data_IF_050972715216
#
_entry.id   IF_050972715216
#
_cell.length_a   1.000
_cell.length_b   1.000
_cell.length_c   1.000
_cell.angle_alpha   90.00
_cell.angle_beta   90.00
_cell.angle_gamma   90.00
#
_symmetry.space_group_name_H-M   'P 1'
#
loop_
_entity.id
_entity.type
_entity.pdbx_description
1 polymer ?
#
# COMPACT_ATOMS: atom_id res chain seq x y z
N UNK A 1 -17.62 5.32 41.92
CA UNK A 1 -18.03 4.14 40.47
C UNK A 1 -18.29 5.14 39.39
N UNK A 2 -19.11 6.80 39.57
CA UNK A 2 -19.24 7.36 38.26
C UNK A 2 -18.01 7.33 37.16
N UNK A 3 -16.87 7.68 38.22
CA UNK A 3 -15.13 8.43 37.89
C UNK A 3 -14.57 6.89 36.59
N UNK A 4 -14.53 5.71 37.43
CA UNK A 4 -14.50 5.05 36.25
C UNK A 4 -15.22 4.18 35.51
N UNK A 5 -16.93 4.57 35.60
CA UNK A 5 -17.97 4.21 34.21
C UNK A 5 -17.24 5.07 33.41
N UNK A 6 -16.78 6.48 33.47
CA UNK A 6 -16.40 7.65 32.09
C UNK A 6 -15.34 6.97 31.56
N UNK A 7 -14.07 6.72 32.42
CA UNK A 7 -13.05 6.23 31.85
C UNK A 7 -12.95 4.78 30.62
N UNK A 8 -14.08 4.29 31.19
CA UNK A 8 -14.52 2.80 30.46
C UNK A 8 -15.14 3.38 29.00
N UNK A 9 -16.00 4.29 29.27
CA UNK A 9 -16.51 4.68 27.97
C UNK A 9 -15.76 5.44 27.10
N UNK A 10 -15.00 6.39 27.44
CA UNK A 10 -13.96 7.25 26.76
C UNK A 10 -12.71 5.84 26.01
N UNK A 11 -12.47 5.39 26.62
CA UNK A 11 -11.34 3.78 26.73
C UNK A 11 -12.27 3.20 25.71
N UNK A 12 -13.61 2.89 25.85
CA UNK A 12 -14.18 2.30 24.69
C UNK A 12 -14.44 2.89 23.25
N UNK A 13 -14.97 4.33 23.17
CA UNK A 13 -15.32 5.02 21.79
C UNK A 13 -13.56 5.06 21.66
N UNK A 14 -12.86 5.23 21.76
CA UNK A 14 -11.47 5.57 21.26
C UNK A 14 -10.64 4.16 20.88
N UNK A 15 -10.74 3.05 21.73
CA UNK A 15 -10.52 2.13 20.91
C UNK A 15 -11.45 1.44 19.99
N UNK A 16 -12.49 1.55 19.72
CA UNK A 16 -13.47 1.28 18.68
C UNK A 16 -13.67 2.42 17.72
N UNK A 17 -13.07 4.08 17.94
CA UNK A 17 -13.80 4.77 16.66
C UNK A 17 -12.49 6.09 16.37
N UNK A 18 -11.55 5.42 16.81
CA UNK A 18 -10.14 6.15 16.96
C UNK A 18 -9.30 5.91 16.31
N UNK A 19 -8.66 4.79 17.03
CA UNK A 19 -7.71 3.63 16.98
C UNK A 19 -7.37 2.38 16.85
N UNK A 20 -7.00 2.07 15.73
CA UNK A 20 -6.72 0.19 15.95
C UNK A 20 -5.21 0.08 15.77
N UNK A 21 -4.88 -1.24 15.88
CA UNK A 21 -3.53 -1.57 15.76
C UNK A 21 -3.32 -3.23 15.00
N UNK A 22 -2.91 -2.94 13.83
CA UNK A 22 -2.26 -3.96 13.09
C UNK A 22 -1.11 -4.72 13.27
N UNK A 23 -1.26 -5.87 13.66
CA UNK A 23 0.29 -6.80 13.84
C UNK A 23 0.37 -7.31 12.51
N UNK A 24 1.72 -7.03 12.06
CA UNK A 24 2.38 -7.61 10.79
C UNK A 24 2.92 -8.87 10.80
N UNK A 25 2.19 -9.67 10.01
CA UNK A 25 3.41 -11.17 10.08
C UNK A 25 3.59 -11.01 8.21
N UNK A 26 4.52 -11.43 8.28
CA UNK A 26 5.66 -12.08 7.20
C UNK A 26 6.51 -10.98 6.20
N UNK A 27 7.23 -11.07 5.51
CA UNK A 27 7.94 -9.97 4.86
C UNK A 27 7.75 -9.38 3.99
N UNK A 28 6.62 -9.33 3.56
CA UNK A 28 5.84 -9.00 1.78
C UNK A 28 5.68 -7.38 1.96
N UNK A 29 5.89 -6.68 3.18
CA UNK A 29 6.14 -5.15 3.22
C UNK A 29 7.43 -4.92 3.72
N UNK A 30 8.30 -5.87 3.49
CA UNK A 30 9.49 -5.14 3.76
C UNK A 30 10.45 -4.59 2.45
N UNK A 31 11.41 -3.09 2.69
CA UNK A 31 11.41 -2.92 4.32
C UNK A 31 11.22 -2.07 4.92
N UNK A 32 9.98 -1.79 4.59
CA UNK A 32 9.18 -0.72 4.84
C UNK A 32 8.41 -0.98 6.37
N UNK A 33 7.69 -2.09 6.43
CA UNK A 33 7.11 -3.04 7.57
C UNK A 33 7.91 -4.10 7.59
N UNK A 34 8.21 -4.62 8.76
CA UNK A 34 8.69 -5.75 8.98
C UNK A 34 8.16 -6.75 10.18
N UNK A 35 8.51 -7.87 9.66
CA UNK A 35 7.66 -8.93 10.69
C UNK A 35 7.75 -8.58 12.18
N UNK A 36 6.58 -8.78 12.87
CA UNK A 36 6.82 -8.55 14.26
C UNK A 36 6.20 -7.23 14.67
N UNK A 37 6.11 -6.01 13.55
CA UNK A 37 6.08 -4.87 13.78
C UNK A 37 4.46 -4.53 14.14
N UNK A 38 3.64 -3.42 14.94
CA UNK A 38 2.86 -3.26 14.85
C UNK A 38 2.70 -1.80 14.60
N UNK A 39 1.20 -1.87 13.55
CA UNK A 39 0.93 -0.29 12.73
C UNK A 39 -0.13 -0.29 13.35
N UNK A 40 -0.33 1.09 14.00
CA UNK A 40 -1.34 1.75 14.18
C UNK A 40 -1.91 2.44 13.23
N UNK A 41 -3.59 2.55 12.64
CA UNK A 41 -4.40 2.34 12.06
C UNK A 41 -5.60 3.62 13.04
N UNK A 42 -5.43 4.76 12.17
CA UNK A 42 -6.80 5.88 12.23
C UNK A 42 -7.77 5.47 11.77
N UNK A 43 -8.84 5.17 12.55
CA UNK A 43 -10.18 4.47 12.11
C UNK A 43 -11.17 5.72 11.14
N UNK A 44 -10.71 7.04 11.86
CA UNK A 44 -11.59 8.78 11.37
C UNK A 44 -11.04 8.13 9.98
N UNK A 45 -10.19 7.71 9.01
CA UNK A 45 -9.58 7.92 7.58
C UNK A 45 -10.70 6.58 6.55
N UNK A 46 -10.48 5.47 7.61
CA UNK A 46 -11.99 4.81 7.21
C UNK A 46 -13.31 5.55 6.98
N UNK A 47 -13.65 5.89 7.98
CA UNK A 47 -15.10 6.85 7.72
C UNK A 47 -15.07 7.60 6.97
N UNK A 48 -14.14 8.36 6.58
CA UNK A 48 -14.23 9.51 5.92
C UNK A 48 -14.25 9.03 4.20
N UNK A 49 -13.26 7.44 4.03
CA UNK A 49 -13.67 7.39 2.67
C UNK A 49 -15.06 6.86 2.63
N UNK A 50 -15.40 6.08 3.44
CA UNK A 50 -17.12 6.32 3.80
C UNK A 50 -17.96 6.91 2.92
N UNK A 51 -17.78 7.89 3.62
CA UNK A 51 -19.09 9.04 3.69
C UNK A 51 -18.41 9.81 2.15
N UNK A 52 -17.68 9.38 1.63
CA UNK A 52 -17.20 10.28 0.36
C UNK A 52 -16.17 11.51 0.89
N UNK A 53 -15.88 11.56 2.03
CA UNK A 53 -15.14 13.08 2.01
C UNK A 53 -13.64 12.55 1.87
N UNK A 54 -13.42 11.50 1.64
CA UNK A 54 -11.66 11.12 1.58
C UNK A 54 -11.58 9.80 0.78
N UNK A 55 -10.30 10.10 -0.15
CA UNK A 55 -10.49 8.87 -1.41
C UNK A 55 -8.86 8.74 -0.71
N UNK A 56 -8.55 7.04 -1.06
CA UNK A 56 -7.34 6.38 -0.82
C UNK A 56 -6.57 7.06 -2.29
N UNK A 57 -5.17 7.38 -1.49
CA UNK A 57 -4.17 7.87 -2.69
C UNK A 57 -3.32 6.63 -3.31
N UNK A 58 -2.69 6.81 -4.28
CA UNK A 58 -1.37 5.94 -4.47
C UNK A 58 -0.37 6.08 -3.60
N UNK A 59 0.36 5.11 -3.46
CA UNK A 59 1.63 5.37 -2.08
C UNK A 59 0.83 5.08 -0.69
N UNK A 60 -0.38 4.87 -0.60
CA UNK A 60 -1.03 4.49 0.86
C UNK A 60 -0.59 3.47 1.00
N UNK A 61 -0.25 3.16 2.52
CA UNK A 61 -0.06 1.58 2.82
C UNK A 61 -1.54 1.36 3.75
N UNK A 62 -2.48 0.09 3.18
CA UNK A 62 -3.31 -0.42 3.66
C UNK A 62 -3.58 -2.14 3.74
N UNK A 63 -4.39 -2.18 4.82
CA UNK A 63 -5.08 -3.29 4.65
C UNK A 63 -6.52 -3.40 4.85
N UNK A 64 -6.62 -5.11 4.46
CA UNK A 64 -8.25 -5.24 3.43
C UNK A 64 -8.32 -6.89 3.50
N UNK A 65 -9.24 -7.54 3.65
CA UNK A 65 -9.68 -8.45 3.03
C UNK A 65 -9.21 -8.82 1.95
N UNK A 66 -8.19 -10.21 2.22
CA UNK A 66 -7.56 -10.68 0.86
C UNK A 66 -9.05 -11.26 -0.06
N UNK A 67 -8.90 -11.25 -0.93
CA UNK A 67 -9.55 -11.82 -2.39
C UNK A 67 -10.09 -13.38 -2.46
N UNK A 68 -10.85 -14.10 -2.94
CA UNK A 68 -11.67 -14.86 -2.49
C UNK A 68 -10.16 -16.81 -2.84
N UNK A 69 -9.46 -16.39 -2.97
CA UNK A 69 -8.62 -17.74 -3.61
C UNK A 69 -8.25 -18.27 -2.41
N UNK A 70 -8.48 -18.57 -1.01
CA UNK A 70 -7.92 -18.75 -0.17
C UNK A 70 -9.21 -20.07 0.52
N UNK A 71 -8.94 -21.14 0.41
CA UNK A 71 -9.98 -22.00 1.13
C UNK A 71 -10.13 -21.24 2.69
N UNK A 72 -11.27 -20.89 2.73
CA UNK A 72 -11.61 -20.26 4.08
C UNK A 72 -12.99 -21.62 4.55
N UNK A 73 -11.86 -21.41 5.68
CA UNK A 73 -12.63 -22.67 7.10
C UNK A 73 -14.92 -22.15 6.87
N UNK A 74 -15.78 -22.50 7.30
CA UNK A 74 -16.98 -21.67 7.51
C UNK A 74 -17.07 -20.03 7.89
N UNK A 75 -15.84 -21.07 9.34
CA UNK A 75 -15.57 -19.66 10.32
C UNK A 75 -14.92 -18.11 9.40
N UNK A 76 -14.11 -18.49 8.88
CA UNK A 76 -13.71 -17.06 7.88
C UNK A 76 -14.61 -16.29 6.85
N UNK A 77 -15.78 -17.74 6.48
CA UNK A 77 -16.76 -17.14 5.60
C UNK A 77 -17.96 -16.26 6.60
N UNK A 78 -17.98 -16.74 7.45
CA UNK A 78 -18.56 -16.01 8.40
C UNK A 78 -18.39 -14.70 8.99
N UNK A 79 -16.96 -14.85 9.34
CA UNK A 79 -15.97 -13.58 10.63
C UNK A 79 -15.30 -12.57 9.00
N UNK A 80 -15.08 -13.59 8.27
CA UNK A 80 -14.20 -12.87 6.82
C UNK A 80 -12.72 -13.28 7.08
N UNK A 81 -12.50 -13.53 6.04
CA UNK A 81 -10.67 -14.17 6.03
C UNK A 81 -9.91 -13.35 6.39
N UNK A 82 -8.78 -13.57 6.24
CA UNK A 82 -7.35 -12.91 7.02
C UNK A 82 -6.98 -11.32 6.33
N UNK A 83 -6.82 -10.97 6.95
CA UNK A 83 -6.47 -9.27 6.43
C UNK A 83 -4.73 -9.45 6.03
N UNK A 84 -4.68 -8.70 4.73
CA UNK A 84 -3.88 -8.52 4.29
C UNK A 84 -3.01 -7.24 4.12
N UNK A 85 -2.13 -6.76 4.77
CA UNK A 85 -1.18 -5.50 4.35
C UNK A 85 -0.90 -5.28 2.87
N UNK A 86 -0.87 -4.12 1.83
CA UNK A 86 -0.10 -3.43 1.01
C UNK A 86 0.53 -2.32 0.73
N UNK A 87 0.68 -1.91 0.05
CA UNK A 87 0.85 -0.68 -1.15
C UNK A 87 -0.11 -0.25 -2.01
N UNK A 88 -0.91 0.54 -2.14
CA UNK A 88 -1.90 1.03 -3.43
C UNK A 88 -0.49 2.08 -4.18
N UNK A 89 -0.52 1.05 -5.60
CA UNK A 89 0.38 1.71 -6.66
C UNK A 89 -0.79 2.42 -7.52
N UNK A 90 -1.64 1.95 -8.06
CA UNK A 90 -2.58 2.42 -8.72
C UNK A 90 -4.10 2.99 -8.22
N UNK A 91 -4.87 3.75 -8.28
CA UNK A 91 -6.22 3.93 -8.41
C UNK A 91 -6.80 4.03 -9.17
N UNK A 92 -8.40 3.65 -9.08
CA UNK A 92 -9.66 3.65 -10.22
C UNK A 92 -9.35 4.84 -11.41
N UNK A 93 -9.46 4.72 -12.95
CA UNK A 93 -9.19 5.03 -13.70
C UNK A 93 -7.92 4.92 -13.99
N UNK A 94 -6.68 4.38 -13.34
CA UNK A 94 -5.22 4.75 -13.70
C UNK A 94 -5.22 2.77 -14.52
N UNK A 95 -3.85 2.99 -15.16
CA UNK A 95 -3.38 1.68 -15.92
C UNK A 95 -2.13 1.13 -15.17
N UNK A 96 -2.13 0.48 -15.08
CA UNK A 96 -0.62 -0.62 -14.36
C UNK A 96 -0.24 -1.42 -15.24
N UNK A 97 1.11 -1.37 -15.48
CA UNK A 97 1.69 -2.25 -16.52
C UNK A 97 3.33 -2.90 -16.07
N UNK A 98 3.67 -3.48 -16.19
CA UNK A 98 5.07 -4.06 -15.82
C UNK A 98 6.26 -4.59 -16.73
N UNK A 99 7.08 -3.63 -17.06
CA UNK A 99 8.03 -3.90 -18.50
C UNK A 99 9.23 -4.28 -18.11
N UNK A 100 9.48 -5.54 -18.19
CA UNK A 100 11.15 -5.90 -17.97
C UNK A 100 11.43 -5.14 -15.84
N UNK A 101 10.60 -5.93 -15.68
CA UNK A 101 10.98 -5.49 -14.13
C UNK A 101 10.41 -3.76 -13.41
N UNK A 102 10.14 -3.37 -14.49
CA UNK A 102 9.98 -1.60 -14.00
C UNK A 102 8.60 -1.68 -14.23
N UNK A 103 7.70 -1.24 -12.38
CA UNK A 103 6.31 -0.61 -13.18
C UNK A 103 5.96 0.63 -13.50
N UNK A 104 5.19 0.77 -14.02
CA UNK A 104 4.72 2.02 -15.03
C UNK A 104 2.84 1.84 -14.57
N UNK A 105 2.60 3.20 -14.30
CA UNK A 105 1.24 3.53 -14.06
C UNK A 105 1.02 4.69 -14.76
N UNK A 106 0.02 4.42 -16.23
CA UNK A 106 -0.57 5.49 -16.74
C UNK A 106 0.51 5.35 -17.78
N UNK A 107 1.44 4.58 -18.14
CA UNK A 107 2.70 5.06 -18.69
C UNK A 107 3.80 5.27 -18.67
N UNK A 108 3.53 5.62 -17.13
CA UNK A 108 4.85 6.55 -16.42
C UNK A 108 5.86 5.24 -15.83
N UNK A 109 6.96 5.80 -15.70
CA UNK A 109 7.21 4.96 -14.51
C UNK A 109 7.33 5.08 -12.45
N UNK A 110 6.55 4.34 -12.32
CA UNK A 110 6.57 4.35 -10.95
C UNK A 110 7.28 4.20 -9.82
N UNK A 111 7.77 5.46 -9.04
CA UNK A 111 8.75 5.52 -8.05
C UNK A 111 8.00 4.96 -6.16
N UNK A 112 6.70 4.02 -6.68
CA UNK A 112 6.48 3.19 -5.61
C UNK A 112 6.93 2.05 -5.36
N UNK A 113 8.56 2.00 -5.71
CA UNK A 113 9.07 0.88 -5.11
C UNK A 113 10.28 1.05 -3.85
N UNK A 114 10.17 0.63 -3.05
CA UNK A 114 11.37 0.80 -1.66
C UNK A 114 12.14 -0.37 -2.07
N UNK A 115 13.48 0.12 -2.51
CA UNK A 115 14.72 -0.80 -2.23
C UNK A 115 14.58 -1.33 -4.13
N UNK A 116 15.87 -1.80 -4.16
CA UNK A 116 16.57 -2.10 -5.98
C UNK A 116 15.72 -2.78 -6.28
N UNK A 117 14.96 -3.82 -5.56
CA UNK A 117 14.83 -5.17 -6.29
C UNK A 117 13.60 -4.95 -7.31
N UNK A 118 14.05 -4.99 -8.38
CA UNK A 118 13.11 -5.26 -9.65
C UNK A 118 12.33 -6.26 -9.49
N UNK A 119 11.08 -6.89 -10.05
CA UNK A 119 10.35 -7.71 -10.56
C UNK A 119 11.03 -8.93 -11.33
N UNK A 120 12.44 -9.55 -11.23
CA UNK A 120 13.16 -10.01 -11.68
C UNK A 120 12.90 -9.23 -13.75
N UNK A 121 12.45 -9.69 -15.10
CA UNK A 121 12.11 -9.79 -16.27
C UNK A 121 10.72 -9.73 -16.10
N UNK A 122 10.07 -10.01 -15.00
CA UNK A 122 8.36 -10.13 -15.27
C UNK A 122 8.33 -8.72 -15.61
N UNK A 123 7.03 -9.39 -16.95
CA UNK A 123 6.26 -8.07 -17.84
C UNK A 123 4.80 -8.69 -18.01
N UNK A 124 4.01 -7.22 -17.81
CA UNK A 124 2.62 -7.37 -17.70
C UNK A 124 2.66 -6.76 -18.67
N UNK A 125 0.99 -7.15 -20.00
CA UNK A 125 0.28 -5.90 -20.23
C UNK A 125 -0.51 -5.09 -19.41
N UNK A 126 -0.48 -3.38 -19.84
CA UNK A 126 -1.05 -2.99 -19.81
C UNK A 126 -2.88 -3.52 -19.02
N UNK A 127 -3.20 -3.07 -18.01
CA UNK A 127 -4.26 -3.79 -17.23
C UNK A 127 -4.66 -2.44 -16.64
N UNK A 128 -6.27 -1.68 -16.64
CA UNK A 128 -6.82 -1.21 -16.51
C UNK A 128 -7.48 -0.89 -14.73
N UNK A 129 -7.50 -0.12 -13.94
CA UNK A 129 -8.03 -0.62 -12.64
C UNK A 129 -9.47 0.09 -12.34
N UNK A 130 -10.51 -0.93 -12.05
CA UNK A 130 -11.65 -0.41 -12.36
C UNK A 130 -11.97 0.78 -11.33
N UNK A 131 -12.99 1.69 -11.55
CA UNK A 131 -13.03 3.03 -11.09
C UNK A 131 -13.21 2.82 -9.56
N UNK A 132 -14.06 1.78 -9.00
CA UNK A 132 -14.23 1.61 -7.72
C UNK A 132 -12.96 0.73 -6.91
N UNK A 133 -11.97 0.47 -7.67
CA UNK A 133 -10.83 -0.70 -6.99
C UNK A 133 -9.43 0.44 -7.22
N UNK A 134 -8.49 -0.39 -6.33
CA UNK A 134 -7.42 -0.28 -6.07
C UNK A 134 -6.16 -1.62 -6.68
N UNK A 135 -5.56 -1.01 -7.42
CA UNK A 135 -3.97 -2.19 -7.26
C UNK A 135 -3.28 -1.65 -6.34
N UNK A 136 -3.00 -3.03 -5.40
CA UNK A 136 -2.37 -2.75 -4.55
C UNK A 136 -0.82 -3.76 -4.74
N UNK A 137 0.64 -3.82 -4.05
CA UNK A 137 1.37 -4.33 -4.21
C UNK A 137 2.05 -4.20 -2.83
N UNK A 138 3.00 -5.22 -2.60
CA UNK A 138 4.00 -5.79 -1.62
C UNK A 138 4.87 -4.73 -1.76
N UNK A 139 5.68 -4.28 -0.43
CA UNK A 139 7.38 -3.45 -1.04
C UNK A 139 8.07 -4.77 -1.26
N UNK A 140 8.35 -5.79 -0.81
CA UNK A 140 9.12 -6.42 -1.06
C UNK A 140 8.77 -7.09 -2.59
N UNK A 141 8.99 -7.15 -3.34
CA UNK A 141 8.79 -7.26 -4.97
C UNK A 141 9.94 -8.62 -5.43
N UNK A 142 10.87 -9.38 -4.39
CA UNK A 142 11.25 -10.36 -4.81
C UNK A 142 10.22 -12.00 -5.13
N UNK A 143 10.73 -12.57 -6.42
CA UNK A 143 9.81 -13.87 -6.22
C UNK A 143 8.82 -14.39 -5.17
N UNK A 144 7.88 -14.90 -5.19
CA UNK A 144 7.28 -15.06 -3.78
C UNK A 144 7.15 -14.50 -2.92
N UNK A 145 7.99 -13.41 -2.88
CA UNK A 145 7.97 -12.72 -1.31
C UNK A 145 6.49 -12.14 -0.76
N UNK A 146 5.76 -11.72 -1.99
CA UNK A 146 4.45 -10.84 -1.51
C UNK A 146 3.22 -11.92 -2.76
N UNK A 147 1.99 -11.88 -2.17
CA UNK A 147 0.64 -12.25 -2.50
C UNK A 147 -0.10 -11.11 -2.96
N UNK A 148 -0.01 -10.45 -3.86
CA UNK A 148 -0.49 -9.15 -4.48
C UNK A 148 -1.46 -9.25 -5.08
N UNK A 149 -1.75 -7.93 -5.77
CA UNK A 149 -2.67 -7.67 -7.01
C UNK A 149 -1.99 -8.60 -8.23
N UNK A 150 -0.62 -8.71 -8.22
CA UNK A 150 -0.38 -9.94 -9.72
C UNK A 150 -1.36 -11.02 -9.77
N UNK A 151 -1.58 -11.71 -8.41
CA UNK A 151 -1.95 -12.91 -8.20
C UNK A 151 -3.41 -12.82 -8.20
N UNK A 152 -3.94 -11.98 -7.38
CA UNK A 152 -5.66 -11.73 -7.41
C UNK A 152 -6.30 -10.59 -8.07
N UNK A 153 -5.73 -9.54 -8.21
CA UNK A 153 -5.97 -8.94 -9.66
C UNK A 153 -6.18 -7.46 -8.40
N UNK A 154 -7.29 -6.37 -8.73
CA UNK A 154 -7.31 -5.40 -8.34
C UNK A 154 -8.81 -5.17 -7.15
N UNK A 155 -8.15 -4.66 -5.81
CA UNK A 155 -9.39 -5.22 -4.49
C UNK A 155 -10.53 -3.88 -4.91
N UNK A 156 -10.96 -4.80 -4.32
CA UNK A 156 -12.64 -3.25 -4.15
C UNK A 156 -12.20 -2.35 -3.06
N UNK A 157 -12.68 -1.23 -3.24
CA UNK A 157 -12.21 0.07 -2.29
C UNK A 157 -12.89 -0.20 -0.86
N UNK A 158 -14.22 -0.91 -0.90
CA UNK A 158 -14.91 -1.15 -0.04
C UNK A 158 -14.37 -1.76 1.02
N UNK A 159 -13.60 -3.19 0.41
CA UNK A 159 -12.87 -4.47 1.28
C UNK A 159 -11.91 -3.95 1.96
N UNK A 160 -11.33 -2.33 1.73
CA UNK A 160 -9.90 -1.54 2.64
C UNK A 160 -10.74 -1.06 4.02
N UNK A 161 -9.89 -2.03 4.98
CA UNK A 161 -10.44 -1.58 6.44
C UNK A 161 -9.72 -0.50 7.03
N UNK A 162 -8.68 0.24 6.55
CA UNK A 162 -7.84 1.20 7.17
C UNK A 162 -6.05 1.07 5.94
N UNK A 163 -5.64 2.67 6.76
CA UNK A 163 -4.35 2.69 6.44
C UNK A 163 -3.51 2.54 7.74
N UNK A 164 -2.63 1.99 7.50
CA UNK A 164 -1.08 2.13 8.23
C UNK A 164 -0.69 3.11 8.38
N UNK A 165 -0.51 4.12 8.92
CA UNK A 165 -0.22 4.92 9.08
C UNK A 165 0.76 5.54 10.07
N UNK A 166 1.28 4.83 11.00
CA UNK A 166 2.21 4.78 11.91
C UNK A 166 2.91 3.26 12.51
N UNK A 167 4.42 3.18 12.65
CA UNK A 167 4.37 1.57 13.19
C UNK A 167 4.69 1.92 14.65
N UNK A 168 4.53 1.78 15.81
CA UNK A 168 4.75 1.67 17.19
C UNK A 168 5.25 0.65 18.23
N UNK A 169 4.89 -0.50 17.24
CA UNK A 169 5.95 -1.88 18.28
C UNK A 169 6.87 -2.61 17.40
N UNK A 170 7.62 -2.93 18.16
CA UNK A 170 8.22 -3.09 19.01
C UNK A 170 7.92 -1.08 19.55
N UNK A 171 8.48 -1.26 20.95
CA UNK A 171 8.23 0.60 21.64
C UNK A 171 9.77 0.82 21.35
N UNK A 172 11.03 0.02 21.53
CA UNK A 172 12.41 0.30 21.46
C UNK A 172 12.39 -0.48 20.15
N UNK A 173 13.51 0.44 19.47
CA UNK A 173 14.40 -0.44 18.38
C UNK A 173 16.30 -0.20 18.85
N UNK A 174 16.69 -1.16 18.42
CA UNK A 174 18.30 -0.88 18.61
C UNK A 174 19.02 0.03 17.30
N UNK A 175 19.49 0.89 17.76
CA UNK A 175 20.39 1.74 16.84
C UNK A 175 22.05 1.63 16.29
N UNK A 176 22.08 1.86 15.16
CA UNK A 176 23.76 0.81 14.54
C UNK A 176 24.86 1.85 15.19
N UNK A 177 24.50 3.28 16.72
CA UNK A 177 25.58 3.24 17.60
C UNK A 177 25.47 2.46 18.75
N UNK A 178 24.33 1.07 18.77
CA UNK A 178 24.66 0.35 20.09
C UNK A 178 23.79 0.79 20.74
N UNK A 179 22.10 2.20 20.85
CA UNK A 179 22.01 2.45 21.83
C UNK A 179 20.38 2.23 21.18
N UNK A 180 19.19 2.36 21.90
CA UNK A 180 17.84 2.37 21.74
C UNK A 180 17.36 3.45 21.55
N UNK A 181 16.39 3.80 20.79
CA UNK A 181 15.59 4.79 19.95
C UNK A 181 13.51 4.12 19.56
N UNK A 182 13.10 5.25 20.60
CA UNK A 182 11.69 5.11 20.26
C UNK A 182 11.31 4.50 19.00
N UNK A 183 10.37 3.37 18.90
CA UNK A 183 10.28 3.05 17.54
C UNK A 183 8.44 3.85 17.00
N UNK A 184 8.64 4.73 17.46
CA UNK A 184 7.60 5.59 16.81
C UNK A 184 8.01 6.29 15.39
N UNK A 185 7.53 5.65 14.33
CA UNK A 185 8.02 5.84 13.02
C UNK A 185 6.72 5.94 11.65
N UNK A 186 6.76 6.81 10.85
CA UNK A 186 5.53 6.99 10.17
C UNK A 186 5.78 5.74 8.85
N UNK A 187 4.86 5.18 8.22
CA UNK A 187 4.87 4.66 7.30
C UNK A 187 4.83 5.48 6.22
N UNK A 188 6.00 5.00 5.37
CA UNK A 188 6.08 6.31 3.79
C UNK A 188 5.38 5.79 3.18
N UNK A 189 4.77 7.65 2.61
CA UNK A 189 3.70 7.53 1.79
C UNK A 189 4.70 8.07 0.85
N UNK A 190 5.12 7.13 -0.10
CA UNK A 190 5.64 7.19 -1.41
C UNK A 190 4.68 8.18 -2.26
N UNK A 191 5.39 9.14 -2.65
CA UNK A 191 4.93 10.14 -4.15
C UNK A 191 5.42 9.47 -5.50
N UNK A 192 4.58 9.67 -6.33
CA UNK A 192 4.74 9.63 -7.56
C UNK A 192 5.54 11.02 -7.61
N UNK A 193 7.17 10.66 -8.43
CA UNK A 193 7.83 11.37 -9.12
C UNK A 193 6.97 12.50 -9.72
N UNK A 194 6.80 13.70 -9.37
CA UNK A 194 6.11 14.56 -10.39
C UNK A 194 7.28 15.06 -11.40
N UNK A 195 7.45 14.72 -12.26
CA UNK A 195 8.61 14.79 -13.66
C UNK A 195 8.22 16.41 -13.54
N UNK A 196 9.60 17.41 -13.10
CA UNK A 196 9.79 18.05 -13.81
C UNK A 196 9.89 17.87 -15.34
N UNK A 197 9.18 18.41 -16.12
CA UNK A 197 9.05 18.28 -17.91
C UNK A 197 9.86 19.65 -18.06
N UNK A 198 11.03 19.48 -18.50
CA UNK A 198 11.52 20.72 -19.03
C UNK A 198 10.47 20.97 -19.82
N UNK A 199 9.41 21.96 -20.20
CA UNK A 199 8.74 22.81 -20.91
C UNK A 199 9.69 23.27 -22.08
N UNK A 200 10.32 22.35 -23.64
CA UNK A 200 10.86 22.65 -24.76
C UNK A 200 12.45 21.62 -24.83
N UNK A 201 11.82 21.49 -25.42
CA UNK A 201 12.70 20.54 -26.70
C UNK A 201 11.48 19.86 -27.58
N UNK A 202 11.50 20.14 -29.07
CA UNK A 202 10.25 20.09 -29.85
C UNK A 202 11.33 18.50 -30.34
N UNK A 203 10.42 17.39 -30.43
CA UNK A 203 11.27 16.82 -31.45
C UNK A 203 11.80 16.78 -32.66
N UNK A 204 12.92 16.66 -33.35
CA UNK A 204 12.97 16.84 -34.56
C UNK A 204 12.11 15.75 -35.53
N UNK A 205 11.57 15.92 -36.91
CA UNK A 205 10.36 14.89 -37.27
C UNK A 205 10.94 14.28 -37.74
N UNK A 206 11.14 13.15 -38.01
CA UNK A 206 10.69 12.12 -38.86
C UNK A 206 11.67 12.17 -40.27
N UNK A 207 11.72 13.03 -40.83
CA UNK A 207 11.89 13.42 -42.49
C UNK A 207 13.67 13.22 -42.58
N UNK A 208 14.55 13.87 -41.71
CA UNK A 208 15.88 13.74 -41.50
C UNK A 208 16.97 13.17 -41.42
N UNK A 209 16.11 11.35 -41.91
CA UNK A 209 17.03 10.24 -41.94
C UNK A 209 17.19 9.68 -43.58
N UNK A 210 17.52 10.57 -44.53
CA UNK A 210 17.55 10.37 -45.51
C UNK A 210 18.14 11.00 -46.57
N UNK A 211 19.40 11.23 -45.56
CA UNK A 211 20.33 12.26 -46.75
C UNK A 211 21.60 11.89 -45.88
N UNK A 212 22.27 10.34 -45.47
CA UNK A 212 22.85 10.12 -45.19
C UNK A 212 23.11 8.30 -45.89
N UNK A 213 23.28 8.30 -47.42
CA UNK A 213 23.79 7.48 -48.36
C UNK A 213 25.04 8.30 -49.12
#
# INVERSE_FOLDING_TARGET
>A
MRRWGEALVVAFLIVTFVVTTVGIEGRSMEPSLRDGERALVPRYETWAVRLGAHVWRSGDVVYFRAPGDTPRNLLERVLGGPFVIKRIVAVGGQTVALEHGRLLVDGEPSDHVVGDAPFGSFTMAATPVPADHLYVLGDNRTPLASRDSRAFGAVPTDDVAGRAAWVIWPPLRPTPDGGWALNVRRVPRLRRARRRVPVGRRCPSATALAAAV
#
